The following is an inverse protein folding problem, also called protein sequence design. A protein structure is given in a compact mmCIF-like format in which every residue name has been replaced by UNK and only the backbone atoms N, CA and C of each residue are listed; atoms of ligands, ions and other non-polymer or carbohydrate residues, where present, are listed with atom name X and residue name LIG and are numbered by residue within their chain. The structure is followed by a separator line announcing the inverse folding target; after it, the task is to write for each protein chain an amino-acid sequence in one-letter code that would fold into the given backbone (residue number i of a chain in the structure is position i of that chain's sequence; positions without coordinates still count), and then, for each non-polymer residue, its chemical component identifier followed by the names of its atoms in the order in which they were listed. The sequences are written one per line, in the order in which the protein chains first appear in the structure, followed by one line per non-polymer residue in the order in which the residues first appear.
data_IF_946676451064
#
_entry.id   IF_946676451064
#
_cell.length_a   1.000
_cell.length_b   1.000
_cell.length_c   1.000
_cell.angle_alpha   90.00
_cell.angle_beta   90.00
_cell.angle_gamma   90.00
#
_symmetry.space_group_name_H-M   'P 1'
#
loop_
_entity.id
_entity.type
_entity.pdbx_description
1 polymer ?
#
# COMPACT_ATOMS: atom_id res chain seq x y z
N UNK A 1 19.95 21.27 5.98
CA UNK A 1 19.33 20.56 6.05
C UNK A 1 19.07 19.52 5.60
N UNK A 2 19.19 18.30 6.30
CA UNK A 2 18.90 16.64 5.54
C UNK A 2 17.36 16.72 5.32
N UNK A 3 16.72 18.02 5.13
CA UNK A 3 15.37 17.67 4.46
C UNK A 3 15.32 17.86 3.31
N UNK A 4 16.07 18.44 2.90
CA UNK A 4 16.49 18.96 1.19
C UNK A 4 16.61 17.61 0.77
N UNK A 5 16.67 16.51 1.47
CA UNK A 5 17.41 15.15 0.70
C UNK A 5 16.23 14.39 0.88
N UNK A 6 15.26 14.34 1.95
CA UNK A 6 13.94 13.44 2.04
C UNK A 6 12.91 14.32 1.79
N UNK A 7 13.31 15.26 0.62
CA UNK A 7 12.11 15.92 0.11
C UNK A 7 11.24 14.72 -1.12
N UNK A 8 10.40 14.90 -1.04
CA UNK A 8 9.75 13.52 -1.69
C UNK A 8 9.48 13.79 -3.45
N UNK A 9 10.42 12.89 -4.34
CA UNK A 9 10.07 12.80 -5.14
C UNK A 9 8.54 13.66 -6.15
N UNK A 10 7.41 13.10 -5.61
CA UNK A 10 6.84 13.58 -5.90
C UNK A 10 5.21 13.51 -4.70
N UNK A 11 4.51 14.75 -5.38
CA UNK A 11 3.22 14.79 -3.97
C UNK A 11 2.67 13.40 -4.10
N UNK A 12 2.70 12.20 -4.92
CA UNK A 12 1.75 11.29 -4.29
C UNK A 12 2.75 10.97 -3.31
N UNK A 13 4.11 10.92 -3.28
CA UNK A 13 4.87 10.53 -2.93
C UNK A 13 4.63 10.51 -0.98
N UNK A 14 4.54 12.18 -1.48
CA UNK A 14 4.27 12.86 -0.03
C UNK A 14 3.00 12.60 1.05
N UNK A 15 1.99 12.14 -0.03
CA UNK A 15 0.95 11.99 0.32
C UNK A 15 0.89 10.72 1.17
N UNK A 16 1.29 9.43 0.70
CA UNK A 16 1.57 8.52 0.95
C UNK A 16 2.31 8.70 2.54
N UNK A 17 3.36 9.72 2.72
CA UNK A 17 3.98 9.72 3.55
C UNK A 17 3.06 10.36 5.39
N UNK A 18 2.35 11.13 4.18
CA UNK A 18 1.32 12.07 5.12
C UNK A 18 0.44 11.11 6.31
N UNK A 19 0.37 9.95 5.14
CA UNK A 19 -1.09 9.10 6.30
C UNK A 19 0.05 7.45 7.27
N UNK A 20 1.38 7.67 6.78
CA UNK A 20 1.80 6.75 7.70
C UNK A 20 2.16 7.44 9.31
N UNK A 21 1.92 6.21 10.44
CA UNK A 21 1.87 6.70 11.82
C UNK A 21 3.51 7.23 11.60
N UNK A 22 3.73 7.77 13.06
CA UNK A 22 5.67 8.50 13.21
C UNK A 22 6.09 6.67 13.69
N UNK A 23 5.61 6.02 13.88
CA UNK A 23 6.45 4.68 14.08
C UNK A 23 6.28 4.23 12.68
N UNK A 24 5.62 4.45 11.90
CA UNK A 24 6.19 3.77 10.55
C UNK A 24 5.34 2.37 10.19
N UNK A 25 4.57 1.91 11.85
CA UNK A 25 4.05 0.71 11.57
C UNK A 25 2.26 0.60 10.63
N UNK A 26 2.12 1.42 10.81
CA UNK A 26 0.10 1.91 9.84
C UNK A 26 0.19 2.97 9.31
N UNK A 27 0.10 2.29 7.55
CA UNK A 27 -0.46 3.73 6.84
C UNK A 27 -2.00 3.38 6.20
N UNK A 28 -2.40 4.53 7.00
CA UNK A 28 -4.19 4.30 6.66
C UNK A 28 -4.35 5.58 5.25
N UNK A 29 -5.08 4.34 4.74
CA UNK A 29 -5.17 4.91 3.13
C UNK A 29 -6.68 4.91 2.93
N UNK A 30 -7.40 4.40 3.93
CA UNK A 30 -8.99 4.24 3.83
C UNK A 30 -9.63 5.26 3.34
N UNK A 31 -10.15 5.37 2.25
CA UNK A 31 -11.09 6.35 1.64
C UNK A 31 -10.08 7.29 1.31
N UNK A 32 -8.88 7.12 0.63
CA UNK A 32 -8.32 8.45 0.49
C UNK A 32 -8.49 8.30 -1.31
N UNK A 33 -8.92 7.67 -2.06
CA UNK A 33 -8.59 8.19 -3.77
C UNK A 33 -7.66 7.34 -4.19
N UNK A 34 -7.06 6.00 -3.56
CA UNK A 34 -6.06 5.34 -4.12
C UNK A 34 -6.08 5.07 -5.35
N UNK A 35 -5.81 6.02 -6.17
CA UNK A 35 -6.18 5.32 -7.63
C UNK A 35 -4.92 4.91 -8.08
N UNK A 36 -5.08 3.51 -9.71
CA UNK A 36 -4.38 2.75 -9.59
C UNK A 36 -2.94 3.56 -10.12
N UNK A 37 -3.04 4.72 -10.46
CA UNK A 37 -1.16 5.33 -10.17
C UNK A 37 -0.97 5.46 -8.99
N UNK A 38 -1.40 5.93 -7.85
CA UNK A 38 -1.59 5.60 -6.53
C UNK A 38 -0.85 4.35 -6.39
N UNK A 39 -1.62 3.57 -6.60
CA UNK A 39 -1.25 2.03 -6.43
C UNK A 39 0.40 1.54 -6.76
N UNK A 40 0.52 1.91 -7.83
CA UNK A 40 1.38 1.84 -8.27
C UNK A 40 2.57 2.51 -7.75
N UNK A 41 2.47 3.41 -7.41
CA UNK A 41 3.98 4.36 -6.45
C UNK A 41 3.58 3.58 -4.96
N UNK A 42 2.90 3.82 -4.59
CA UNK A 42 2.69 2.38 -3.20
C UNK A 42 3.39 1.13 -3.58
N UNK A 43 3.37 0.55 -4.62
CA UNK A 43 4.03 -0.33 -4.78
C UNK A 43 5.57 -0.58 -5.05
N UNK A 44 5.96 0.72 -5.36
CA UNK A 44 7.30 1.08 -5.56
C UNK A 44 8.22 1.76 -4.46
N UNK A 45 7.44 2.03 -3.66
CA UNK A 45 7.90 2.68 -2.34
C UNK A 45 9.24 2.32 -1.51
N UNK A 46 9.35 0.99 -2.15
CA UNK A 46 10.78 0.51 -2.07
C UNK A 46 10.84 1.02 0.00
N UNK A 47 12.06 1.14 0.38
CA UNK A 47 12.25 0.73 2.11
C UNK A 47 11.67 1.83 2.54
N UNK A 48 10.88 2.50 2.15
CA UNK A 48 9.85 3.74 2.82
C UNK A 48 8.84 3.29 3.74
N UNK A 49 8.34 2.02 3.21
CA UNK A 49 7.40 1.33 3.94
C UNK A 49 7.70 -0.26 4.41
N UNK A 50 8.91 -0.50 4.78
CA UNK A 50 9.40 -1.49 5.35
C UNK A 50 9.16 -1.81 6.85
N UNK A 51 8.67 -1.09 7.78
CA UNK A 51 7.88 -0.90 8.84
C UNK A 51 6.38 -0.87 8.66
N UNK A 52 6.37 -1.13 7.89
CA UNK A 52 4.70 -1.35 7.67
C UNK A 52 4.15 -2.74 8.14
N UNK A 53 3.37 -2.26 9.27
CA UNK A 53 2.43 -3.89 9.83
C UNK A 53 1.09 -3.87 9.53
N UNK A 54 0.37 -3.02 9.36
CA UNK A 54 -0.79 -2.81 9.04
C UNK A 54 -1.26 -1.70 7.80
N UNK A 55 -1.67 -2.32 7.00
CA UNK A 55 -2.22 -1.51 5.72
C UNK A 55 -3.81 -1.42 5.34
N UNK A 56 -4.36 -0.42 5.50
CA UNK A 56 -5.67 0.42 5.38
C UNK A 56 -6.17 0.09 3.64
N UNK A 57 -6.46 -0.20 3.26
CA UNK A 57 -7.02 0.21 1.71
C UNK A 57 -8.38 0.26 1.42
N UNK A 58 -9.21 0.21 2.70
CA UNK A 58 -10.73 0.08 2.21
C UNK A 58 -11.62 1.33 1.77
N UNK A 59 -12.85 0.99 1.09
CA UNK A 59 -13.16 2.28 0.52
C UNK A 59 -11.57 3.03 -0.80
N UNK A 60 -11.54 1.99 -1.57
CA UNK A 60 -11.19 3.15 -2.37
C UNK A 60 -11.25 2.24 -3.93
N UNK A 61 -12.28 1.91 -4.40
CA UNK A 61 -12.24 1.33 -5.61
C UNK A 61 -11.39 0.33 -6.28
N UNK A 62 -10.92 -0.44 -5.23
CA UNK A 62 -9.49 -0.63 -6.12
C UNK A 62 -9.86 -2.59 -6.84
N UNK A 63 -9.12 -2.84 -7.66
CA UNK A 63 -9.63 -3.67 -8.92
C UNK A 63 -8.87 -4.76 -8.74
N UNK A 64 -9.08 -5.84 -9.32
CA UNK A 64 -7.88 -7.25 -9.25
C UNK A 64 -6.80 -6.58 -9.84
N UNK A 65 -6.81 -5.82 -10.99
CA UNK A 65 -5.55 -5.57 -11.33
C UNK A 65 -4.48 -4.58 -10.03
N UNK A 66 -5.26 -3.38 -9.35
CA UNK A 66 -4.43 -3.33 -8.29
C UNK A 66 -4.14 -4.45 -7.18
N UNK A 67 -5.04 -4.86 -7.38
CA UNK A 67 -4.43 -5.93 -5.90
C UNK A 67 -3.67 -7.06 -6.65
N UNK A 68 -3.50 -7.21 -7.41
CA UNK A 68 -2.51 -8.39 -8.16
C UNK A 68 -0.85 -7.76 -8.29
N UNK A 69 -1.02 -6.11 -8.49
CA UNK A 69 0.75 -5.40 -8.61
C UNK A 69 0.43 -5.33 -6.78
N UNK A 70 -0.19 -4.85 -5.96
CA UNK A 70 -0.01 -5.22 -4.02
C UNK A 70 0.60 -6.79 -4.33
N UNK A 71 0.11 -8.02 -4.45
CA UNK A 71 0.33 -9.11 -4.04
C UNK A 71 1.57 -9.52 -4.43
N UNK A 72 2.24 -8.43 -6.02
CA UNK A 72 4.31 -8.67 -6.07
C UNK A 72 4.87 -7.95 -5.80
N UNK A 73 4.03 -6.73 -5.10
CA UNK A 73 5.34 -5.89 -5.04
C UNK A 73 5.72 -6.67 -3.62
N UNK A 74 7.09 -5.75 -3.11
CA UNK A 74 8.16 -5.88 -2.08
C UNK A 74 8.32 -5.25 -0.62
N UNK A 75 7.57 -4.25 -1.30
CA UNK A 75 7.17 -3.03 -0.27
C UNK A 75 6.95 -3.10 1.19
N UNK A 76 6.18 -3.95 1.58
CA UNK A 76 5.34 -4.53 2.68
C UNK A 76 5.86 -5.80 3.15
N UNK A 77 7.06 -6.02 3.64
CA UNK A 77 7.89 -7.25 4.21
C UNK A 77 7.47 -7.53 5.01
N UNK A 78 6.39 -6.81 6.43
CA UNK A 78 6.44 -6.71 7.38
C UNK A 78 4.92 -6.65 7.98
N UNK A 79 4.36 -6.65 6.38
CA UNK A 79 3.05 -6.70 6.56
C UNK A 79 2.18 -7.88 7.36
N UNK A 80 0.74 -7.32 8.47
CA UNK A 80 0.61 -8.42 9.11
C UNK A 80 -0.58 -8.38 9.02
N UNK A 81 -1.31 -7.09 8.68
CA UNK A 81 -2.97 -7.09 8.52
C UNK A 81 -3.36 -6.13 7.17
N UNK A 82 -4.11 -6.79 6.48
CA UNK A 82 -4.14 -5.82 5.26
C UNK A 82 -6.21 -5.25 4.81
N UNK A 83 -6.63 -4.20 5.05
CA UNK A 83 -7.75 -4.23 5.43
C UNK A 83 -8.22 -3.73 3.94
N UNK A 84 -9.10 -4.38 3.19
CA UNK A 84 -9.81 -4.50 1.49
C UNK A 84 -10.89 -4.01 1.67
N UNK A 85 -11.98 -3.95 2.60
CA UNK A 85 -13.25 -4.00 2.45
C UNK A 85 -13.76 -2.59 1.99
N UNK A 86 -14.78 -2.77 1.15
CA UNK A 86 -15.53 -1.72 0.28
C UNK A 86 -14.47 -1.68 -1.21
N UNK A 87 -13.96 -2.49 -1.71
CA UNK A 87 -13.41 -2.29 -3.11
C UNK A 87 -14.63 -3.30 -4.30
N UNK A 88 -13.56 -3.04 -5.18
CA UNK A 88 -13.91 -4.00 -6.18
C UNK A 88 -13.12 -5.46 -6.58
N UNK A 89 -13.26 -5.76 -5.69
CA UNK A 89 -11.97 -7.08 -6.14
C UNK A 89 -12.70 -8.32 -6.20
N UNK A 90 -12.47 -9.15 -7.12
CA UNK A 90 -13.40 -10.38 -7.81
C UNK A 90 -12.54 -11.58 -7.80
N UNK A 91 -13.13 -12.77 -7.53
CA UNK A 91 -12.26 -13.67 -7.44
C UNK A 91 -10.39 -13.56 -8.00
N UNK A 92 -10.27 -13.25 -9.02
CA UNK A 92 -9.15 -13.36 -9.45
C UNK A 92 -8.29 -12.66 -8.57
N UNK A 93 -8.58 -11.26 -8.04
CA UNK A 93 -8.00 -10.71 -6.83
C UNK A 93 -7.82 -11.11 -5.45
N UNK A 94 -8.99 -11.90 -5.24
CA UNK A 94 -8.43 -12.55 -3.85
C UNK A 94 -7.57 -13.50 -4.24
N UNK A 95 -7.63 -14.37 -5.75
CA UNK A 95 -6.40 -15.71 -5.61
C UNK A 95 -5.10 -14.90 -5.30
N UNK A 96 -5.00 -14.20 -5.99
CA UNK A 96 -3.51 -13.14 -5.66
C UNK A 96 -3.41 -13.12 -4.50
N UNK A 97 -4.21 -12.43 -3.78
CA UNK A 97 -3.62 -12.21 -2.67
C UNK A 97 -3.22 -13.69 -2.01
N UNK A 98 -4.38 -14.69 -2.46
CA UNK A 98 -3.77 -16.01 -1.92
C UNK A 98 -2.36 -16.60 -1.94
N UNK A 99 -1.69 -16.00 -3.15
CA UNK A 99 -0.61 -16.92 -3.08
C UNK A 99 0.61 -16.01 -3.08
N UNK A 100 0.24 -15.12 -2.80
CA UNK A 100 1.04 -13.57 -2.35
C UNK A 100 1.82 -14.42 -1.09
N UNK A 101 2.86 -13.51 -0.73
CA UNK A 101 4.00 -13.14 0.49
C UNK A 101 2.91 -13.20 2.06
N UNK A 102 2.07 -11.96 1.31
CA UNK A 102 1.41 -11.56 2.68
C UNK A 102 0.70 -12.59 3.26
N UNK A 103 -0.08 -13.66 2.88
CA UNK A 103 -0.79 -14.64 3.44
C UNK A 103 -0.59 -16.06 3.91
N UNK A 104 0.89 -16.11 3.64
CA UNK A 104 1.64 -17.13 4.02
C UNK A 104 2.37 -16.91 5.25
N UNK A 105 2.03 -16.35 5.98
CA UNK A 105 2.35 -16.95 7.72
C UNK A 105 1.32 -17.26 8.36
#
# INVERSE_FOLDING_TARGET
MFLLKTKAKSKLEECILVHLTPEGDLLDLENKNVTPEYMRLLCQAGDTLNEVKQLYLSDNGLGDAEIECLSKSRCFPNLEKLFLNQNKISNAGAKALAESKFVQN
#
